data_IF_359302669456
#
_entry.id   IF_359302669456
#
_cell.length_a   1.000
_cell.length_b   1.000
_cell.length_c   1.000
_cell.angle_alpha   90.00
_cell.angle_beta   90.00
_cell.angle_gamma   90.00
#
_symmetry.space_group_name_H-M   'P 1'
#
loop_
_entity.id
_entity.type
_entity.pdbx_description
1 polymer ?
#
# COMPACT_ATOMS: atom_id res chain seq x y z
N UNK A 1 5.97 5.56 12.75
CA UNK A 1 5.54 6.05 14.14
C UNK A 1 6.34 4.75 15.34
N UNK A 2 6.44 3.28 15.16
CA UNK A 2 6.80 2.82 15.86
C UNK A 2 8.56 2.72 16.15
N UNK A 3 8.62 3.03 15.07
CA UNK A 3 10.46 3.28 14.48
C UNK A 3 10.62 4.16 14.84
N UNK A 4 10.42 5.71 14.52
CA UNK A 4 10.79 6.31 14.93
C UNK A 4 10.56 7.23 16.23
N UNK A 5 10.01 6.19 17.09
CA UNK A 5 9.69 6.43 19.11
C UNK A 5 10.83 5.26 19.18
N UNK A 6 11.52 4.54 18.48
CA UNK A 6 12.75 3.72 19.04
C UNK A 6 12.17 2.26 19.37
N UNK A 7 10.87 1.93 19.19
CA UNK A 7 10.25 0.72 19.89
C UNK A 7 10.61 -0.51 19.18
N UNK A 8 11.07 -0.25 17.69
CA UNK A 8 11.28 -1.54 16.40
C UNK A 8 12.53 -0.64 15.66
N UNK A 9 13.35 -1.22 15.49
CA UNK A 9 14.09 -0.80 14.17
C UNK A 9 13.82 -1.87 12.41
N UNK A 10 13.97 -0.85 11.57
CA UNK A 10 13.76 -2.09 10.16
C UNK A 10 14.17 -3.28 9.72
N UNK A 11 15.78 -3.25 10.71
CA UNK A 11 16.99 -4.43 10.36
C UNK A 11 16.40 -5.29 11.60
N UNK A 12 15.09 -5.00 12.28
CA UNK A 12 14.88 -6.24 13.35
C UNK A 12 14.50 -7.46 12.93
N UNK A 13 15.24 -8.63 13.39
CA UNK A 13 14.40 -9.70 13.17
C UNK A 13 12.98 -9.75 13.47
N UNK A 14 11.87 -10.21 12.45
CA UNK A 14 10.40 -10.54 12.97
C UNK A 14 10.61 -11.08 14.48
N UNK A 15 11.18 -12.14 14.35
CA UNK A 15 11.43 -13.17 15.58
C UNK A 15 11.60 -13.03 17.00
N UNK A 16 12.35 -11.51 16.85
CA UNK A 16 12.89 -10.75 18.14
C UNK A 16 11.38 -10.20 18.74
N UNK A 17 10.31 -10.27 18.03
CA UNK A 17 8.84 -10.30 18.41
C UNK A 17 8.18 -11.69 18.14
N UNK A 18 8.19 -12.13 17.41
CA UNK A 18 7.24 -13.29 17.22
C UNK A 18 8.14 -14.73 16.87
N UNK A 19 8.50 -15.00 17.75
CA UNK A 19 10.02 -16.06 17.79
C UNK A 19 9.17 -17.50 17.09
N UNK A 20 7.59 -17.48 16.84
CA UNK A 20 6.96 -18.76 15.88
C UNK A 20 6.97 -18.61 14.64
N UNK A 21 6.97 -17.21 14.39
CA UNK A 21 7.46 -16.51 13.05
C UNK A 21 8.56 -17.01 12.36
N UNK A 22 9.38 -17.71 13.33
CA UNK A 22 10.84 -18.43 12.78
C UNK A 22 10.62 -19.67 11.65
N UNK A 23 9.31 -20.00 11.74
CA UNK A 23 9.38 -21.92 11.42
C UNK A 23 9.40 -21.40 10.09
N UNK A 24 9.76 -22.70 10.01
CA UNK A 24 9.66 -22.60 7.84
C UNK A 24 10.54 -21.87 7.26
N UNK A 25 12.03 -21.62 7.76
CA UNK A 25 13.12 -21.27 6.98
C UNK A 25 12.71 -19.30 6.61
N UNK A 26 12.18 -18.80 7.97
CA UNK A 26 11.98 -17.08 8.19
C UNK A 26 12.55 -16.38 9.30
N UNK A 27 13.57 -17.27 10.04
CA UNK A 27 14.23 -16.93 11.46
C UNK A 27 15.31 -15.87 10.97
N UNK A 28 15.36 -15.37 9.04
CA UNK A 28 16.28 -14.26 9.11
C UNK A 28 15.26 -13.05 8.75
N UNK A 29 14.08 -12.94 8.18
CA UNK A 29 13.04 -12.01 7.89
C UNK A 29 12.96 -11.11 9.05
N UNK A 30 13.08 -9.75 8.50
CA UNK A 30 13.39 -8.20 8.94
C UNK A 30 11.94 -7.72 8.47
N UNK A 31 11.87 -6.39 9.60
CA UNK A 31 10.39 -5.53 9.47
C UNK A 31 10.91 -5.23 7.99
N UNK A 32 11.75 -4.78 7.39
CA UNK A 32 12.30 -4.10 6.42
C UNK A 32 11.69 -5.06 5.11
N UNK A 33 12.08 -5.96 5.06
CA UNK A 33 11.89 -7.06 4.04
C UNK A 33 9.88 -7.09 4.26
N UNK A 34 9.38 -7.45 5.05
CA UNK A 34 8.17 -7.53 5.09
C UNK A 34 7.78 -6.05 4.39
N UNK A 35 8.44 -5.17 5.08
CA UNK A 35 7.58 -3.42 4.23
C UNK A 35 8.20 -3.49 2.69
N UNK A 36 9.05 -4.32 2.31
CA UNK A 36 9.61 -3.40 0.79
C UNK A 36 9.13 -5.05 -0.17
N UNK A 37 8.31 -5.76 0.74
CA UNK A 37 7.92 -7.27 -0.15
C UNK A 37 8.77 -7.84 -0.80
N UNK A 38 9.64 -8.44 0.33
CA UNK A 38 11.21 -9.30 0.14
C UNK A 38 11.09 -10.38 0.94
N UNK A 39 10.02 -10.44 1.62
CA UNK A 39 9.96 -11.54 2.79
C UNK A 39 9.30 -12.90 2.06
N UNK A 40 9.43 -13.03 0.99
CA UNK A 40 8.86 -14.62 0.28
C UNK A 40 7.57 -14.94 0.67
N UNK A 41 6.46 -13.94 1.15
CA UNK A 41 5.06 -14.73 1.61
C UNK A 41 4.37 -14.08 0.64
N UNK A 42 4.31 -13.75 -0.21
CA UNK A 42 3.11 -12.88 -1.39
C UNK A 42 1.70 -13.36 -1.15
N UNK A 43 1.38 -14.74 -0.95
CA UNK A 43 0.45 -15.50 -0.87
C UNK A 43 0.23 -16.67 -0.07
N UNK A 44 -0.75 -17.07 0.85
CA UNK A 44 -0.32 -18.25 2.26
C UNK A 44 -1.04 -19.61 1.08
N UNK A 45 -0.44 -20.70 1.51
CA UNK A 45 -1.09 -21.63 0.86
C UNK A 45 -2.47 -22.40 1.31
N UNK A 46 -2.57 -21.98 2.79
CA UNK A 46 -3.84 -22.67 3.77
C UNK A 46 -4.86 -21.75 3.04
N UNK A 47 -6.19 -22.77 2.22
CA UNK A 47 -6.98 -22.09 2.55
C UNK A 47 -7.98 -21.68 3.49
N UNK A 48 -8.36 -20.00 3.99
CA UNK A 48 -9.43 -19.88 4.50
C UNK A 48 -10.54 -19.13 4.21
N UNK A 49 -11.72 -18.89 5.21
CA UNK A 49 -12.80 -17.85 4.84
C UNK A 49 -12.40 -16.68 5.42
N UNK A 50 -12.49 -15.68 5.11
CA UNK A 50 -12.18 -14.45 5.43
C UNK A 50 -13.06 -13.77 6.79
N UNK A 51 -14.87 -14.70 6.56
CA UNK A 51 -15.36 -14.12 7.90
C UNK A 51 -14.96 -15.19 8.97
N UNK A 52 -14.39 -15.94 9.04
CA UNK A 52 -13.92 -17.35 9.86
C UNK A 52 -12.54 -17.02 10.24
N UNK A 53 -12.04 -15.74 9.86
CA UNK A 53 -10.19 -15.61 10.34
C UNK A 53 -10.31 -14.68 11.62
N UNK A 54 -9.41 -15.48 12.56
CA UNK A 54 -9.58 -14.92 14.19
C UNK A 54 -7.85 -14.52 13.89
N UNK A 55 -7.56 -14.11 14.71
CA UNK A 55 -5.78 -13.38 14.94
C UNK A 55 -5.02 -14.51 15.29
N UNK A 56 -5.96 -15.50 16.00
CA UNK A 56 -5.28 -16.75 16.16
C UNK A 56 -4.64 -17.62 15.26
N UNK A 57 -5.66 -17.95 14.41
CA UNK A 57 -5.65 -18.64 13.36
C UNK A 57 -4.66 -17.94 12.33
N UNK A 58 -4.86 -16.84 11.82
CA UNK A 58 -4.23 -16.15 11.05
C UNK A 58 -2.44 -15.97 11.76
N UNK A 59 -1.93 -15.98 12.47
CA UNK A 59 -0.90 -16.16 13.35
C UNK A 59 -0.33 -17.57 12.95
N UNK A 60 -1.23 -18.37 13.19
CA UNK A 60 -0.78 -19.84 12.78
C UNK A 60 -0.52 -20.40 11.47
N UNK A 61 -1.61 -19.42 10.71
CA UNK A 61 -1.35 -19.52 8.94
C UNK A 61 0.47 -19.19 8.58
N UNK A 62 0.20 -18.00 9.43
CA UNK A 62 1.81 -16.99 8.88
C UNK A 62 2.96 -18.01 9.43
N UNK A 63 2.78 -18.32 10.82
CA UNK A 63 4.02 -19.17 11.12
C UNK A 63 4.39 -20.87 10.50
N UNK A 64 2.81 -21.21 9.93
CA UNK A 64 3.06 -22.42 9.13
C UNK A 64 3.63 -22.02 7.71
N UNK A 65 3.36 -20.60 7.10
CA UNK A 65 3.85 -20.79 5.55
C UNK A 65 5.13 -20.79 5.50
N UNK A 66 5.63 -21.76 4.31
CA UNK A 66 6.96 -21.95 4.24
C UNK A 66 6.88 -20.64 3.16
N UNK A 67 8.18 -19.66 3.17
CA UNK A 67 8.27 -18.69 1.42
C UNK A 67 8.48 -19.54 0.57
N UNK A 68 7.78 -18.67 -0.55
CA UNK A 68 7.54 -19.15 -1.60
C UNK A 68 9.02 -18.85 -3.20
N UNK A 69 10.11 -18.66 -2.14
CA UNK A 69 11.33 -18.29 -2.69
C UNK A 69 12.28 -17.66 -1.57
N UNK A 70 13.66 -17.81 -1.55
CA UNK A 70 14.21 -17.48 -0.19
C UNK A 70 14.63 -15.91 -0.12
N UNK A 71 14.12 -15.69 1.42
CA UNK A 71 13.59 -14.23 1.90
C UNK A 71 14.99 -13.13 1.42
N UNK A 72 14.77 -11.65 0.94
CA UNK A 72 15.46 -11.10 0.75
C UNK A 72 16.17 -10.87 -0.84
N UNK A 73 15.88 -11.92 -1.84
CA UNK A 73 16.57 -12.58 -3.01
C UNK A 73 15.80 -11.58 -3.94
N UNK A 74 14.41 -11.45 -3.93
CA UNK A 74 13.65 -10.81 -4.73
C UNK A 74 12.49 -10.03 -4.31
N UNK A 75 11.76 -9.01 -5.13
CA UNK A 75 10.65 -8.15 -4.97
C UNK A 75 9.32 -8.59 -5.32
N UNK A 76 8.40 -9.28 -4.65
CA UNK A 76 7.06 -9.83 -5.13
C UNK A 76 5.48 -9.18 -4.52
N UNK A 77 5.11 -8.59 -5.11
CA UNK A 77 4.11 -7.34 -4.32
C UNK A 77 3.28 -8.05 -3.13
N UNK A 78 3.23 -8.36 -2.36
CA UNK A 78 2.38 -9.09 -1.17
C UNK A 78 0.68 -8.68 -1.13
N UNK A 79 -0.45 -8.41 -2.21
CA UNK A 79 -1.26 -7.58 -2.41
C UNK A 79 -2.28 -7.93 -1.13
N UNK A 80 -2.21 -8.76 -0.36
CA UNK A 80 -3.41 -8.85 0.93
C UNK A 80 -2.94 -9.56 2.09
N UNK A 81 -1.76 -10.39 1.59
CA UNK A 81 -0.83 -10.73 3.29
C UNK A 81 0.42 -9.80 3.81
N UNK A 82 0.55 -8.83 2.55
CA UNK A 82 1.15 -7.76 3.64
C UNK A 82 0.30 -7.22 5.00
N UNK A 83 -0.82 -6.82 4.35
CA UNK A 83 -2.02 -6.47 5.73
C UNK A 83 -1.83 -7.40 7.06
N UNK A 84 -2.10 -8.43 6.59
CA UNK A 84 -1.90 -9.30 7.82
C UNK A 84 -0.27 -9.26 8.53
N UNK A 85 0.28 -9.58 7.60
CA UNK A 85 1.80 -9.61 8.41
C UNK A 85 2.23 -8.69 8.79
N UNK A 86 1.90 -7.52 8.59
CA UNK A 86 2.26 -6.25 9.34
C UNK A 86 1.07 -5.90 10.19
N UNK A 87 0.25 -6.41 10.33
CA UNK A 87 -0.49 -6.48 11.25
C UNK A 87 -0.44 -6.76 13.14
N UNK A 88 0.30 -8.41 12.07
CA UNK A 88 0.98 -9.15 13.53
C UNK A 88 1.94 -9.04 13.99
N UNK A 89 3.05 -8.36 13.46
CA UNK A 89 4.39 -8.09 13.70
C UNK A 89 3.90 -6.53 14.78
N UNK A 90 3.18 -5.47 13.67
CA UNK A 90 2.55 -4.49 14.88
C UNK A 90 2.24 -4.59 16.29
N UNK A 91 0.94 -5.72 16.13
CA UNK A 91 0.89 -5.91 17.19
C UNK A 91 0.91 -6.83 18.34
N UNK A 92 3.03 -7.35 18.00
CA UNK A 92 3.46 -7.63 19.09
C UNK A 92 4.66 -6.95 19.60
N UNK A 93 4.60 -5.53 18.95
CA UNK A 93 5.67 -4.31 18.96
C UNK A 93 4.62 -3.86 19.99
N UNK A 94 3.30 -3.11 19.40
CA UNK A 94 2.16 -2.02 20.38
C UNK A 94 2.26 -2.97 22.04
N UNK A 95 2.37 -2.01 22.78
CA UNK A 95 2.25 -2.11 24.14
C UNK A 95 0.84 -2.64 24.74
N UNK A 96 -0.05 -2.61 23.99
CA UNK A 96 -1.54 -2.96 24.19
C UNK A 96 -1.92 -3.66 23.53
N UNK A 97 -1.04 -4.67 22.39
CA UNK A 97 -1.28 -5.38 21.86
C UNK A 97 -2.37 -5.09 20.53
N UNK A 98 -2.78 -3.82 20.45
CA UNK A 98 -3.90 -3.26 19.46
C UNK A 98 -3.16 -3.42 17.71
N UNK A 99 -4.26 -3.36 17.24
CA UNK A 99 -4.24 -4.18 15.57
C UNK A 99 -3.89 -2.30 15.19
N UNK A 100 -3.76 -2.36 14.00
CA UNK A 100 -3.25 -0.71 12.74
C UNK A 100 -4.36 -0.48 12.98
N UNK A 101 -5.87 -0.83 12.74
CA UNK A 101 -6.71 -0.06 13.19
C UNK A 101 -7.52 0.40 14.05
N UNK A 102 -6.86 -0.53 15.43
CA UNK A 102 -7.67 0.43 16.60
C UNK A 102 -6.43 1.01 17.09
N UNK A 103 -5.19 0.90 16.45
CA UNK A 103 -3.61 1.90 17.19
C UNK A 103 -4.24 2.95 16.05
N UNK A 104 -4.29 3.29 15.50
CA UNK A 104 -4.63 4.06 13.78
C UNK A 104 -6.21 5.05 14.55
N UNK A 105 -7.00 4.32 15.27
CA UNK A 105 -8.63 5.34 15.52
C UNK A 105 -7.75 5.93 17.01
N UNK A 106 -7.14 5.37 17.88
CA UNK A 106 -7.05 6.11 19.40
C UNK A 106 -6.12 7.02 19.41
N UNK A 107 -4.56 6.68 18.05
CA UNK A 107 -3.73 7.68 18.37
C UNK A 107 -3.79 8.75 17.29
N UNK A 108 -4.53 8.70 16.04
CA UNK A 108 -4.34 9.21 15.16
C UNK A 108 -6.32 9.82 14.93
N UNK A 109 -7.07 9.12 14.65
CA UNK A 109 -8.28 9.52 14.02
C UNK A 109 -9.36 10.23 14.99
N UNK A 110 -9.35 9.47 16.34
CA UNK A 110 -9.71 10.26 17.37
C UNK A 110 -9.19 11.87 17.69
N UNK A 111 -7.69 11.57 17.92
CA UNK A 111 -6.83 12.98 18.38
C UNK A 111 -6.97 14.02 17.44
N UNK A 112 -7.10 13.96 15.93
CA UNK A 112 -6.96 14.96 14.91
C UNK A 112 -8.40 14.82 14.22
N UNK A 113 -9.13 14.32 14.45
CA UNK A 113 -10.38 14.20 13.81
C UNK A 113 -10.80 13.89 13.06
N UNK A 114 -9.98 12.84 12.02
CA UNK A 114 -9.73 12.46 10.32
C UNK A 114 -10.85 11.65 10.25
N UNK A 115 -11.34 11.70 9.44
CA UNK A 115 -12.45 10.50 8.33
C UNK A 115 -11.78 9.55 7.86
N UNK A 116 -11.25 8.66 8.43
CA UNK A 116 -10.38 8.01 7.67
C UNK A 116 -10.22 6.77 7.98
N UNK A 117 -10.69 5.20 8.11
CA UNK A 117 -11.14 3.90 8.78
C UNK A 117 -10.43 2.82 8.23
N UNK A 118 -9.90 2.25 9.25
CA UNK A 118 -9.63 0.95 8.87
C UNK A 118 -10.01 0.07 9.96
N UNK A 119 -10.67 -1.08 9.12
CA UNK A 119 -12.37 -1.18 10.31
C UNK A 119 -12.75 -0.32 11.14
N UNK A 120 -13.83 -0.35 11.87
CA UNK A 120 -14.65 0.58 13.02
C UNK A 120 -15.41 1.53 11.85
N UNK A 121 -15.92 0.90 10.60
CA UNK A 121 -16.60 2.05 9.81
C UNK A 121 -18.34 1.55 10.07
N UNK A 122 -18.78 0.54 10.88
CA UNK A 122 -19.89 0.30 10.63
C UNK A 122 -21.09 1.60 10.29
N UNK A 123 -21.05 2.43 11.48
CA UNK A 123 -22.02 3.61 11.57
C UNK A 123 -22.06 4.42 10.37
N UNK A 124 -20.76 4.16 9.68
CA UNK A 124 -20.29 5.01 8.51
C UNK A 124 -21.10 4.67 7.00
N UNK A 125 -21.11 3.39 7.32
CA UNK A 125 -21.53 2.49 6.26
C UNK A 125 -23.01 3.29 5.01
N UNK A 126 -23.30 3.90 5.29
CA UNK A 126 -24.61 5.09 4.48
C UNK A 126 -23.48 5.50 3.74
N UNK A 127 -22.70 6.29 4.04
CA UNK A 127 -21.63 7.38 3.20
C UNK A 127 -20.66 6.60 2.77
N UNK A 128 -20.25 5.27 2.68
CA UNK A 128 -19.55 4.73 1.67
C UNK A 128 -20.08 4.82 0.51
N UNK A 129 -19.37 4.92 -0.40
CA UNK A 129 -19.47 5.17 -1.81
C UNK A 129 -19.46 3.73 -2.61
N UNK A 130 -20.47 2.95 -3.18
CA UNK A 130 -19.67 1.28 -3.50
C UNK A 130 -19.25 1.90 -4.51
N UNK A 131 -18.12 1.08 -4.50
CA UNK A 131 -16.91 0.63 -6.11
C UNK A 131 -17.83 -0.16 -7.24
N UNK A 132 -17.76 0.23 -7.95
CA UNK A 132 -17.83 -0.02 -9.53
C UNK A 132 -17.13 -0.49 -10.10
N UNK A 133 -16.64 -1.59 -10.84
CA UNK A 133 -15.49 -1.59 -12.16
C UNK A 133 -16.57 -1.29 -13.56
N UNK A 134 -15.31 -0.39 -14.05
CA UNK A 134 -16.49 0.00 -15.73
C UNK A 134 -15.56 -0.68 -16.32
N UNK A 135 -16.74 -2.13 -16.82
CA UNK A 135 -16.38 -3.10 -17.63
C UNK A 135 -15.82 -2.96 -19.01
N UNK A 136 -16.42 -1.76 -19.63
CA UNK A 136 -16.30 -0.98 -21.03
C UNK A 136 -15.21 -0.42 -21.10
N UNK A 137 -13.73 -0.02 -21.38
CA UNK A 137 -13.02 1.01 -21.62
C UNK A 137 -13.36 1.81 -22.64
N UNK A 138 -13.61 2.72 -22.55
CA UNK A 138 -13.96 3.45 -24.32
C UNK A 138 -13.18 3.69 -25.17
N UNK A 139 -13.25 3.37 -26.50
CA UNK A 139 -12.42 3.69 -27.30
C UNK A 139 -11.30 4.62 -27.69
N UNK A 140 -12.28 5.79 -27.05
CA UNK A 140 -11.27 7.10 -27.01
C UNK A 140 -10.11 6.82 -26.33
N UNK A 141 -9.91 5.72 -24.76
CA UNK A 141 -8.95 5.71 -24.19
C UNK A 141 -8.08 4.85 -25.14
N UNK A 142 -8.43 4.09 -26.30
CA UNK A 142 -7.69 3.11 -26.58
C UNK A 142 -6.32 3.75 -27.20
N UNK A 143 -6.64 4.95 -28.43
CA UNK A 143 -6.51 6.07 -29.14
C UNK A 143 -4.86 6.26 -28.18
N UNK A 144 -4.94 6.38 -27.09
CA UNK A 144 -3.66 7.15 -26.47
C UNK A 144 -3.22 6.18 -25.12
N UNK A 145 -3.35 4.82 -24.79
CA UNK A 145 -3.04 3.39 -24.38
C UNK A 145 -2.41 2.55 -25.73
N UNK A 146 -1.33 3.17 -26.76
CA UNK A 146 -0.59 2.78 -27.38
C UNK A 146 -0.27 1.43 -27.00
N UNK A 147 -0.28 0.52 -25.42
CA UNK A 147 0.16 -0.31 -24.96
C UNK A 147 -0.96 -1.52 -24.88
N UNK A 148 -2.11 -1.06 -25.24
CA UNK A 148 -3.04 -2.63 -24.91
C UNK A 148 -2.99 -3.81 -25.68
N UNK A 149 -2.11 -3.06 -26.94
CA UNK A 149 -2.25 -4.87 -27.05
C UNK A 149 -1.28 -5.71 -26.65
N UNK A 150 -0.46 -5.80 -26.15
CA UNK A 150 0.52 -6.55 -25.89
C UNK A 150 0.30 -7.29 -24.20
N UNK A 151 -0.86 -6.91 -23.58
CA UNK A 151 -1.11 -7.71 -22.41
C UNK A 151 -1.80 -9.42 -22.42
N UNK A 152 -1.80 -9.84 -23.83
CA UNK A 152 -2.75 -11.41 -24.21
C UNK A 152 -1.65 -12.28 -23.40
N UNK A 153 -0.62 -11.94 -23.65
CA UNK A 153 0.67 -12.68 -23.49
C UNK A 153 1.40 -12.79 -22.14
N UNK A 154 1.06 -12.24 -20.84
CA UNK A 154 1.71 -12.02 -20.01
C UNK A 154 1.11 -13.60 -18.98
N UNK A 155 0.10 -13.90 -19.33
CA UNK A 155 -0.53 -14.86 -18.34
C UNK A 155 0.37 -16.02 -18.71
N UNK A 156 0.82 -16.15 -19.79
CA UNK A 156 1.40 -17.16 -20.45
C UNK A 156 3.13 -17.63 -20.40
N UNK A 157 3.56 -17.06 -19.88
CA UNK A 157 5.29 -17.62 -19.52
C UNK A 157 4.96 -18.66 -19.21
N UNK A 158 5.58 -19.47 -20.07
CA UNK A 158 5.89 -21.34 -20.12
C UNK A 158 7.28 -21.15 -18.93
N UNK A 159 6.87 -21.80 -18.26
CA UNK A 159 7.72 -22.02 -16.60
C UNK A 159 7.85 -20.96 -15.19
N UNK A 160 6.31 -20.18 -15.28
CA UNK A 160 6.14 -19.98 -14.09
C UNK A 160 5.69 -21.08 -13.06
N UNK A 161 6.31 -21.39 -12.54
CA UNK A 161 5.39 -22.64 -11.30
C UNK A 161 3.82 -22.68 -11.45
N UNK A 162 3.26 -23.69 -11.29
CA UNK A 162 2.07 -23.69 -11.87
C UNK A 162 1.35 -23.17 -10.18
N UNK A 163 0.45 -22.48 -10.77
CA UNK A 163 0.01 -21.12 -9.37
C UNK A 163 -0.91 -22.09 -8.61
N UNK A 164 -0.13 -21.92 -7.14
CA UNK A 164 -0.41 -22.16 -6.10
C UNK A 164 -2.46 -21.66 -6.08
N UNK A 165 -3.07 -22.80 -5.62
CA UNK A 165 -4.85 -22.37 -5.39
C UNK A 165 -4.92 -21.37 -4.55
N UNK A 166 -3.90 -20.52 -3.90
CA UNK A 166 -4.61 -19.44 -2.87
C UNK A 166 -5.27 -18.00 -4.06
N UNK A 167 -5.83 -18.07 -3.22
CA UNK A 167 -6.69 -16.64 -3.92
C UNK A 167 -5.95 -15.53 -4.13
N UNK A 168 -6.23 -15.44 -5.67
CA UNK A 168 -6.17 -14.27 -6.63
C UNK A 168 -7.07 -12.99 -6.56
N UNK A 169 -6.52 -12.50 -6.08
CA UNK A 169 -8.12 -11.28 -5.45
C UNK A 169 -7.40 -10.56 -6.83
N UNK A 170 -8.35 -10.79 -8.46
CA UNK A 170 -8.21 -10.26 -9.40
C UNK A 170 -9.04 -8.75 -9.74
N UNK A 171 -8.96 -8.02 -10.70
CA UNK A 171 -9.31 -7.42 -10.50
C UNK A 171 -11.30 -7.80 -11.04
N UNK A 172 -11.60 -8.60 -11.05
CA UNK A 172 -13.02 -9.12 -11.37
C UNK A 172 -13.78 -9.84 -10.14
N UNK A 173 -13.29 -9.09 -8.69
CA UNK A 173 -13.70 -9.48 -7.53
C UNK A 173 -13.94 -8.35 -6.63
N UNK A 174 -13.57 -7.22 -6.91
CA UNK A 174 -13.16 -5.73 -6.36
C UNK A 174 -14.54 -5.69 -5.66
N UNK A 175 -15.55 -6.04 -6.18
CA UNK A 175 -17.16 -5.55 -5.64
C UNK A 175 -17.31 -6.11 -4.34
N UNK A 176 -16.31 -7.42 -4.38
CA UNK A 176 -16.41 -7.84 -2.77
C UNK A 176 -16.47 -6.88 -1.30
N UNK A 177 -15.28 -5.99 -1.56
CA UNK A 177 -14.99 -4.90 -1.16
C UNK A 177 -16.25 -3.90 -0.47
N UNK A 178 -17.17 -3.84 -1.69
CA UNK A 178 -18.45 -3.40 -1.02
C UNK A 178 -19.57 -4.21 0.09
N UNK A 179 -18.66 -5.50 0.64
CA UNK A 179 -19.43 -6.10 2.02
C UNK A 179 -19.01 -5.30 3.28
N UNK A 180 -19.85 -5.25 3.83
CA UNK A 180 -19.71 -4.53 5.47
C UNK A 180 -19.18 -5.44 6.17
N UNK A 181 -19.47 -6.82 6.07
CA UNK A 181 -18.50 -7.82 6.97
C UNK A 181 -17.22 -7.59 6.59
N UNK A 182 -16.66 -8.10 5.15
CA UNK A 182 -15.16 -7.65 5.03
C UNK A 182 -14.55 -6.73 5.22
N UNK A 183 -15.35 -5.43 5.79
CA UNK A 183 -14.69 -3.58 5.61
C UNK A 183 -14.11 -4.42 7.05
N UNK A 184 -15.62 -4.51 8.49
CA UNK A 184 -15.09 -4.42 9.43
C UNK A 184 -14.15 -5.04 10.05
N UNK A 185 -13.09 -6.61 9.23
CA UNK A 185 -11.88 -7.04 9.55
C UNK A 185 -11.17 -6.18 9.72
N UNK A 186 -11.37 -4.84 8.80
CA UNK A 186 -10.23 -4.06 9.42
C UNK A 186 -8.88 -4.04 8.68
N UNK A 187 -8.56 -5.20 7.57
CA UNK A 187 -7.50 -5.64 6.58
C UNK A 187 -6.31 -4.33 6.37
N UNK A 188 -5.52 -3.89 7.11
CA UNK A 188 -4.67 -3.10 6.66
C UNK A 188 -4.50 -2.35 5.15
N UNK A 189 -4.31 -3.86 4.09
CA UNK A 189 -3.85 -3.74 3.01
C UNK A 189 -4.26 -3.38 2.33
N UNK A 190 -6.15 -3.75 2.00
CA UNK A 190 -7.48 -3.04 1.15
C UNK A 190 -8.90 -2.88 1.62
N UNK A 191 -8.94 -2.57 3.35
CA UNK A 191 -10.22 -2.49 3.66
C UNK A 191 -10.39 -1.39 3.87
N UNK A 192 -9.29 -0.28 4.02
CA UNK A 192 -9.08 1.71 4.18
C UNK A 192 -9.95 1.97 3.77
N UNK A 193 -11.22 2.66 4.36
CA UNK A 193 -12.15 3.52 3.69
C UNK A 193 -11.72 5.24 4.02
N UNK A 194 -11.63 5.98 3.16
CA UNK A 194 -11.75 7.48 3.66
C UNK A 194 -12.45 8.83 2.24
N UNK A 195 -12.55 9.36 2.48
CA UNK A 195 -12.76 10.79 1.78
C UNK A 195 -10.96 11.33 1.14
N UNK A 196 -11.04 11.50 0.30
CA UNK A 196 -9.33 12.30 -0.30
C UNK A 196 -9.34 13.26 0.30
N UNK A 197 -10.01 13.91 0.92
CA UNK A 197 -9.59 15.43 1.94
C UNK A 197 -8.89 14.78 3.08
N UNK A 198 -9.41 13.71 3.88
CA UNK A 198 -9.26 13.15 5.20
C UNK A 198 -7.96 12.30 5.00
N UNK A 199 -8.36 11.28 3.99
CA UNK A 199 -6.64 10.78 3.64
C UNK A 199 -5.33 11.92 3.13
N UNK A 200 -5.68 12.79 2.57
CA UNK A 200 -4.75 14.20 2.45
C UNK A 200 -4.40 14.61 4.03
N UNK A 201 -5.01 15.09 4.72
CA UNK A 201 -5.12 15.85 5.65
C UNK A 201 -4.27 14.65 6.76
N UNK A 202 -4.32 13.20 6.82
CA UNK A 202 -3.81 12.22 7.54
C UNK A 202 -2.48 12.29 6.74
N UNK A 203 -1.94 12.60 5.85
CA UNK A 203 -0.41 12.77 5.30
C UNK A 203 -0.11 13.86 5.70
N UNK A 204 -0.72 15.48 5.76
CA UNK A 204 -0.34 16.43 5.91
C UNK A 204 0.26 16.17 7.76
N UNK A 205 -0.61 15.50 8.80
CA UNK A 205 0.03 15.71 9.83
C UNK A 205 1.59 15.04 9.98
N UNK A 206 1.32 13.51 8.98
CA UNK A 206 2.44 13.38 9.03
C UNK A 206 3.94 13.58 8.24
N UNK A 207 3.71 14.24 7.50
CA UNK A 207 4.35 15.91 6.72
C UNK A 207 4.75 16.69 7.71
N UNK A 208 4.31 17.37 8.21
CA UNK A 208 4.63 18.22 8.94
C UNK A 208 4.71 18.21 10.38
N UNK A 209 5.31 16.85 10.71
CA UNK A 209 6.17 16.37 11.87
C UNK A 209 4.83 15.88 13.27
N UNK A 210 3.51 15.91 13.06
CA UNK A 210 2.77 15.83 13.94
C UNK A 210 2.59 14.52 14.41
N UNK A 211 2.79 13.53 13.64
CA UNK A 211 2.84 11.90 13.94
C UNK A 211 4.12 11.36 13.84
N UNK A 212 4.89 12.09 12.75
CA UNK A 212 6.73 11.33 13.11
C UNK A 212 7.70 12.69 12.97
N UNK A 213 8.84 12.47 13.46
CA UNK A 213 9.79 13.48 13.79
C UNK A 213 10.70 13.85 12.18
N UNK A 214 10.85 15.31 12.54
CA UNK A 214 11.30 15.66 10.72
C UNK A 214 12.97 14.49 10.32
N UNK A 215 13.30 14.11 11.39
CA UNK A 215 14.76 13.56 11.08
C UNK A 215 13.61 12.15 10.16
N UNK A 216 13.05 11.61 10.75
CA UNK A 216 12.00 10.56 10.05
C UNK A 216 11.64 10.89 8.82
N UNK A 217 11.39 12.38 8.44
CA UNK A 217 10.99 11.97 7.40
C UNK A 217 11.79 12.22 6.31
N UNK A 218 13.29 13.11 6.72
CA UNK A 218 14.30 13.05 6.13
C UNK A 218 14.69 11.12 5.78
N UNK A 219 14.99 10.52 6.63
CA UNK A 219 14.98 9.03 6.40
C UNK A 219 14.08 8.80 5.55
N UNK A 220 13.14 8.81 5.58
CA UNK A 220 12.35 7.91 4.50
C UNK A 220 12.23 8.82 3.04
N UNK A 221 12.98 9.92 2.74
CA UNK A 221 12.44 10.88 1.60
C UNK A 221 13.14 10.40 0.11
N UNK A 222 14.29 9.30 0.36
CA UNK A 222 14.33 8.45 -0.58
C UNK A 222 14.08 6.79 -0.25
N UNK A 223 13.48 5.98 -1.65
CA UNK A 223 13.68 5.06 -1.36
C UNK A 223 15.10 3.97 -1.05
N UNK A 224 14.68 2.75 -0.62
CA UNK A 224 15.74 1.38 -0.09
C UNK A 224 16.21 0.98 -1.14
N UNK A 225 15.17 1.03 -2.25
CA UNK A 225 15.50 0.27 -3.11
C UNK A 225 14.27 0.94 -4.58
N UNK A 226 15.70 1.42 -5.30
CA UNK A 226 15.39 1.66 -6.99
C UNK A 226 15.43 1.09 -7.59
N UNK A 227 14.11 1.03 -8.95
CA UNK A 227 14.27 0.62 -10.01
C UNK A 227 14.29 -0.96 -10.08
N UNK A 228 13.97 -1.54 -8.80
CA UNK A 228 13.54 -2.81 -8.48
C UNK A 228 12.40 -3.93 -9.45
N UNK A 229 12.47 -4.91 -10.18
CA UNK A 229 11.72 -5.53 -11.07
C UNK A 229 10.76 -6.39 -9.91
N UNK A 230 9.68 -5.82 -9.36
CA UNK A 230 8.67 -6.52 -9.18
C UNK A 230 7.68 -7.82 -9.68
N UNK A 231 7.73 -8.66 -9.28
CA UNK A 231 7.33 -10.29 -10.34
C UNK A 231 5.99 -10.23 -10.15
N UNK A 232 5.19 -9.33 -9.07
CA UNK A 232 3.81 -9.39 -9.34
C UNK A 232 3.63 -8.44 -9.90
N UNK A 233 3.71 -7.50 -9.94
CA UNK A 233 3.33 -6.38 -10.61
C UNK A 233 3.63 -6.33 -11.90
N UNK A 234 5.00 -6.85 -12.37
CA UNK A 234 5.60 -6.59 -13.83
C UNK A 234 6.17 -5.39 -13.87
N UNK A 235 6.86 -4.62 -13.83
CA UNK A 235 7.51 -3.32 -13.78
C UNK A 235 8.55 -3.51 -12.64
N UNK A 236 9.51 -2.29 -12.82
CA UNK A 236 10.45 -1.76 -11.96
C UNK A 236 9.68 -0.99 -11.02
N UNK A 237 9.79 -1.09 -9.57
CA UNK A 237 9.48 -0.32 -8.65
C UNK A 237 10.22 0.28 -7.74
N UNK A 238 10.23 1.26 -7.11
CA UNK A 238 10.85 1.92 -6.41
C UNK A 238 10.47 1.66 -4.85
N UNK A 239 10.61 1.16 -4.07
CA UNK A 239 9.97 0.64 -2.85
C UNK A 239 11.17 1.17 -1.32
N UNK A 240 10.42 1.00 -0.25
CA UNK A 240 11.27 1.74 0.72
C UNK A 240 10.22 2.17 2.60
N UNK A 241 10.47 1.24 3.81
CA UNK A 241 10.08 1.89 4.37
C UNK A 241 8.43 1.72 4.88
N UNK A 242 7.63 0.84 4.01
CA UNK A 242 6.48 0.70 3.97
C UNK A 242 5.47 1.45 2.45
N UNK A 243 6.65 2.40 1.82
CA UNK A 243 5.82 2.71 0.76
C UNK A 243 6.55 2.59 -0.16
N UNK A 244 5.47 2.87 -1.49
CA UNK A 244 6.08 3.10 -3.18
C UNK A 244 6.59 4.48 -3.75
N UNK A 245 7.37 4.52 -4.28
CA UNK A 245 8.05 5.25 -4.64
C UNK A 245 8.21 5.82 -5.97
N UNK A 246 7.51 7.49 -6.55
CA UNK A 246 7.45 7.68 -8.02
C UNK A 246 8.07 8.57 -8.29
N UNK A 247 8.87 9.17 -9.35
CA UNK A 247 9.33 10.65 -9.40
C UNK A 247 8.07 11.11 -10.08
N UNK A 248 8.00 12.73 -9.29
CA UNK A 248 7.64 13.74 -10.17
C UNK A 248 7.88 14.41 -11.15
N UNK A 249 6.87 14.94 -11.99
CA UNK A 249 7.35 16.14 -12.74
C UNK A 249 8.61 16.62 -12.67
N UNK A 250 8.81 16.95 -11.78
CA UNK A 250 10.06 18.00 -10.96
C UNK A 250 11.25 17.40 -11.04
N UNK A 251 10.88 15.49 -10.91
CA UNK A 251 12.03 14.96 -10.66
C UNK A 251 12.45 14.82 -9.21
N UNK A 252 11.49 15.09 -8.49
CA UNK A 252 11.49 15.28 -6.91
C UNK A 252 10.72 13.33 -6.97
N UNK A 253 11.26 13.00 -5.32
CA UNK A 253 10.37 12.07 -5.02
C UNK A 253 9.12 12.32 -4.52
N UNK A 254 8.43 11.20 -4.61
CA UNK A 254 6.91 11.59 -3.95
C UNK A 254 7.11 10.04 -3.41
N UNK A 255 6.40 9.86 -2.60
CA UNK A 255 6.45 8.78 -1.66
C UNK A 255 4.34 8.62 -0.92
N UNK A 256 4.49 7.51 -1.29
CA UNK A 256 2.95 7.06 -1.22
C UNK A 256 2.71 5.95 -1.41
N UNK A 257 1.23 5.64 -1.66
CA UNK A 257 0.89 4.38 -2.39
C UNK A 257 -0.13 4.25 -3.73
N UNK A 258 -0.33 3.67 -4.82
CA UNK A 258 -1.22 3.88 -5.97
C UNK A 258 -2.17 2.29 -5.39
N UNK A 259 -2.91 2.12 -5.58
CA UNK A 259 -3.84 1.06 -5.52
C UNK A 259 -4.94 0.72 -7.07
N UNK A 260 -5.57 -0.55 -6.83
CA UNK A 260 -6.37 -0.96 -8.33
C UNK A 260 -7.36 -0.17 -8.18
N UNK A 261 -7.92 0.27 -10.12
CA UNK A 261 -8.66 1.35 -10.25
C UNK A 261 -8.23 2.77 -9.90
N UNK A 262 -6.88 3.05 -9.92
CA UNK A 262 -5.98 3.93 -10.29
C UNK A 262 -6.13 4.94 -8.78
N UNK A 263 -6.44 4.77 -7.85
CA UNK A 263 -6.74 5.71 -6.67
C UNK A 263 -5.22 5.85 -5.99
N UNK A 264 -4.74 6.78 -5.28
CA UNK A 264 -3.52 7.40 -5.30
C UNK A 264 -3.40 8.34 -3.99
N UNK A 265 -2.39 8.26 -3.44
CA UNK A 265 -2.03 9.15 -1.99
C UNK A 265 -0.57 9.69 -2.79
N UNK A 266 0.04 10.79 -2.74
CA UNK A 266 1.33 10.96 -2.74
C UNK A 266 2.11 12.53 -2.11
N UNK A 267 3.02 12.14 -1.23
CA UNK A 267 3.36 13.21 -1.01
C UNK A 267 4.86 13.56 -1.59
N UNK A 268 4.73 14.87 -1.60
CA UNK A 268 6.41 15.00 -2.11
C UNK A 268 7.17 16.72 -0.86
N UNK A 269 8.04 15.95 -0.55
CA UNK A 269 8.73 16.36 0.94
C UNK A 269 9.63 17.91 0.00
N UNK A 270 9.93 17.59 -0.83
CA UNK A 270 10.70 18.72 -1.67
C UNK A 270 9.34 19.86 -2.18
N UNK A 271 9.04 19.45 -2.38
CA UNK A 271 8.09 20.31 -2.81
C UNK A 271 6.62 20.88 -2.01
N UNK A 272 6.67 20.39 -0.58
CA UNK A 272 5.73 20.60 0.43
C UNK A 272 4.49 20.32 -0.13
N UNK A 273 4.42 19.64 -0.72
CA UNK A 273 2.71 19.05 -1.58
C UNK A 273 2.22 17.98 -1.23
N UNK A 274 0.81 17.21 -1.48
CA UNK A 274 0.18 16.13 -1.47
C UNK A 274 -0.72 16.35 -2.13
N UNK A 275 -0.88 15.12 -2.66
CA UNK A 275 -2.09 14.88 -4.14
C UNK A 275 -2.81 13.78 -3.43
N UNK A 276 -4.47 13.52 -3.17
CA UNK A 276 -5.14 12.51 -3.03
C UNK A 276 -6.06 12.37 -4.25
N UNK A 277 -6.33 11.25 -5.26
CA UNK A 277 -7.18 11.04 -5.43
C UNK A 277 -7.94 9.63 -5.56
N UNK A 278 -9.54 9.85 -4.77
CA UNK A 278 -9.85 8.58 -4.75
C UNK A 278 -11.13 8.60 -5.75
N UNK A 279 -11.38 7.41 -5.96
CA UNK A 279 -12.92 6.98 -6.75
C UNK A 279 -13.48 5.95 -6.92
N UNK A 280 -14.89 5.52 -6.52
CA UNK A 280 -15.74 5.00 -6.17
C UNK A 280 -16.07 4.09 -7.77
N UNK A 281 -15.18 4.34 -9.10
CA UNK A 281 -15.30 4.28 -10.77
C UNK A 281 -13.67 3.53 -10.97
N UNK A 282 -13.72 2.17 -10.88
CA UNK A 282 -12.27 1.68 -11.20
C UNK A 282 -12.08 1.56 -12.46
N UNK A 283 -10.90 1.65 -12.67
CA UNK A 283 -10.77 2.00 -14.14
C UNK A 283 -10.04 0.46 -14.29
N UNK A 284 -10.32 0.21 -15.51
CA UNK A 284 -9.99 -1.90 -15.90
C UNK A 284 -8.01 -1.13 -16.32
N UNK A 285 -7.29 -1.38 -15.34
CA UNK A 285 -5.84 -1.12 -15.24
C UNK A 285 -5.06 -1.96 -16.63
N UNK A 286 -4.39 -1.03 -17.40
CA UNK A 286 -3.64 -1.25 -18.32
C UNK A 286 -2.42 -0.69 -18.19
N UNK A 287 -0.65 -1.56 -18.02
CA UNK A 287 0.42 -0.43 -17.73
C UNK A 287 0.31 -0.16 -16.10
N UNK A 288 1.27 -0.29 -15.62
CA UNK A 288 1.94 -0.13 -14.36
C UNK A 288 2.16 1.98 -14.13
N UNK A 289 1.31 2.33 -14.91
CA UNK A 289 0.87 4.08 -14.94
C UNK A 289 -0.15 4.67 -14.02
N UNK A 290 0.09 4.98 -13.31
CA UNK A 290 -1.35 6.23 -12.73
C UNK A 290 -2.51 6.18 -13.78
N UNK A 291 -3.41 6.52 -13.65
CA UNK A 291 -4.89 6.63 -14.26
C UNK A 291 -4.44 8.07 -15.09
N UNK A 292 -4.89 8.33 -16.76
CA UNK A 292 -4.67 9.50 -17.07
C UNK A 292 -5.23 10.55 -16.51
N UNK A 293 -6.33 10.69 -15.78
CA UNK A 293 -7.15 11.23 -15.12
C UNK A 293 -6.13 12.01 -13.88
N UNK A 294 -5.60 10.88 -12.57
CA UNK A 294 -4.50 11.43 -11.77
C UNK A 294 -3.55 12.40 -12.52
N UNK A 295 -2.73 11.76 -13.54
CA UNK A 295 -1.53 12.19 -14.26
C UNK A 295 -1.77 13.68 -15.09
N UNK A 296 -3.11 14.07 -15.07
CA UNK A 296 -3.17 15.24 -15.91
C UNK A 296 -3.91 15.99 -14.23
N UNK A 297 -4.29 15.53 -13.06
CA UNK A 297 -4.46 16.35 -11.99
C UNK A 297 -2.79 16.59 -11.38
N UNK A 298 -1.97 16.16 -11.87
CA UNK A 298 -0.69 15.63 -11.02
C UNK A 298 0.12 16.82 -12.16
N UNK A 299 0.28 16.95 -13.54
CA UNK A 299 0.89 17.93 -14.30
C UNK A 299 0.12 19.14 -13.83
N UNK A 300 -1.19 19.39 -14.07
CA UNK A 300 -1.27 20.63 -13.42
C UNK A 300 -1.07 21.26 -12.30
N UNK A 301 -1.00 20.63 -11.23
CA UNK A 301 -0.46 21.03 -10.00
C UNK A 301 0.80 21.29 -10.34
N UNK A 302 1.82 20.26 -10.50
CA UNK A 302 3.05 20.83 -10.86
C UNK A 302 3.47 21.93 -11.29
N UNK A 303 2.86 22.13 -12.74
CA UNK A 303 2.64 23.48 -13.37
C UNK A 303 2.63 24.70 -12.42
N UNK A 304 1.60 24.27 -11.84
CA UNK A 304 1.50 25.60 -10.75
C UNK A 304 2.63 25.43 -9.78
N UNK A 305 3.54 24.67 -8.99
CA UNK A 305 3.87 24.47 -8.15
C UNK A 305 5.29 24.92 -8.93
N UNK A 306 6.10 24.72 -10.60
CA UNK A 306 7.14 25.53 -11.25
C UNK A 306 6.62 27.09 -11.28
N UNK A 307 6.05 27.30 -11.79
CA UNK A 307 5.50 28.94 -11.96
C UNK A 307 5.58 29.62 -10.42
N UNK A 308 5.28 28.67 -9.36
CA UNK A 308 5.29 29.84 -8.20
C UNK A 308 6.93 29.73 -7.48
N UNK A 309 7.70 28.82 -7.98
CA UNK A 309 9.15 28.66 -7.55
C UNK A 309 9.77 29.47 -8.65
N UNK A 310 9.46 29.76 -10.42
CA UNK A 310 10.20 30.83 -11.00
C UNK A 310 9.71 31.95 -10.19
N UNK A 311 8.46 32.32 -9.93
CA UNK A 311 8.19 33.54 -9.75
C UNK A 311 9.17 34.45 -8.03
N UNK A 312 8.95 33.37 -7.67
CA UNK A 312 9.74 33.36 -6.31
C UNK A 312 11.97 33.92 -6.56
N UNK A 313 12.06 33.31 -7.34
CA UNK A 313 13.14 33.26 -7.86
C UNK A 313 13.92 34.90 -8.26
N UNK A 314 12.61 35.08 -8.87
CA UNK A 314 12.19 36.59 -9.58
C UNK A 314 12.28 37.20 -8.67
N UNK A 315 11.97 37.52 -7.63
CA UNK A 315 11.91 38.30 -6.05
C UNK A 315 13.09 38.48 -5.29
N UNK A 316 14.07 37.35 -5.61
CA UNK A 316 15.71 37.43 -5.01
C UNK A 316 16.39 38.01 -5.86
#
# INVERSE_FOLDING_TARGET
MKVDKGECNYEDKVIKFWPQFGNNGKEDITIEMILTHRAGLPYFDAEFDFNEMTNEKLSKIIEDEEPKYPPGTKTEYHAVTFGWLIDQVFRRIDKNQRTIGEFFRDEIQKKYNVDLYIGSCAEQENRIAKLRIRRKVPRRNHAHDRKILMLGQYFRCKGAPRAGKGLRVGTEHIDMFNDPRLRVIGQPAVNGVASARSLAQTFQLFMNGSLVSTNFLKRISQPQYENEFDRTIGSDESKGYGFIYDKSPLKTWQIGHRTIGGQTIRMDIANNLIICYLTNTLKKWVNNTDPKTYCNLQTAIYNIVKKKKEENQLKQ
#
